data_IF_171656797835
#
_entry.id   IF_171656797835
#
_cell.length_a   1.000
_cell.length_b   1.000
_cell.length_c   1.000
_cell.angle_alpha   90.00
_cell.angle_beta   90.00
_cell.angle_gamma   90.00
#
_symmetry.space_group_name_H-M   'P 1'
#
loop_
_entity.id
_entity.type
_entity.pdbx_description
1 polymer ?
#
# COMPACT_ATOMS: atom_id res chain seq x y z
N UNK A 1 -45.05 -22.89 25.99
CA UNK A 1 -44.01 -23.09 25.36
C UNK A 1 -43.47 -21.62 24.41
N UNK A 2 -42.26 -20.77 25.17
CA UNK A 2 -42.04 -20.04 25.00
C UNK A 2 -41.03 -19.95 23.38
N UNK A 3 -40.83 -20.45 22.47
CA UNK A 3 -39.65 -20.30 21.84
C UNK A 3 -38.76 -19.09 21.51
N UNK A 4 -37.64 -19.43 22.05
CA UNK A 4 -36.86 -18.26 21.96
C UNK A 4 -36.12 -19.19 20.73
N UNK A 5 -36.74 -17.97 19.73
CA UNK A 5 -35.67 -17.82 18.28
C UNK A 5 -34.13 -17.72 18.78
N UNK A 6 -33.36 -18.44 19.22
CA UNK A 6 -31.97 -17.90 19.18
C UNK A 6 -31.73 -17.74 17.54
N UNK A 7 -31.75 -16.40 17.47
CA UNK A 7 -30.46 -15.31 16.27
C UNK A 7 -29.62 -16.58 15.73
N UNK A 8 -29.72 -17.72 14.75
CA UNK A 8 -28.57 -17.83 14.89
C UNK A 8 -27.96 -16.68 13.75
N UNK A 9 -26.77 -16.04 14.14
CA UNK A 9 -25.83 -15.35 13.79
C UNK A 9 -25.39 -16.01 12.47
N UNK A 10 -25.88 -16.44 11.29
CA UNK A 10 -25.05 -17.30 9.89
C UNK A 10 -24.00 -15.99 9.67
N UNK A 11 -23.07 -16.69 10.23
CA UNK A 11 -21.75 -15.93 9.18
C UNK A 11 -21.67 -16.29 8.07
N UNK A 12 -22.58 -15.34 6.93
CA UNK A 12 -22.52 -15.28 5.86
C UNK A 12 -21.08 -15.01 5.04
N UNK A 13 -19.96 -15.43 3.96
CA UNK A 13 -19.21 -14.26 3.88
C UNK A 13 -19.55 -13.68 2.52
N UNK A 14 -21.08 -13.68 2.24
CA UNK A 14 -21.42 -13.18 1.14
C UNK A 14 -22.67 -12.37 1.49
N UNK A 15 -23.36 -11.34 0.34
CA UNK A 15 -24.57 -10.59 0.70
C UNK A 15 -24.76 -10.50 -0.93
N UNK A 16 -26.27 -10.75 -0.45
CA UNK A 16 -27.00 -11.27 -2.12
C UNK A 16 -27.69 -9.91 -2.00
N UNK A 17 -28.80 -9.63 -3.40
CA UNK A 17 -29.12 -8.95 -3.77
C UNK A 17 -30.54 -8.22 -2.76
N UNK A 18 -30.88 -9.18 -2.13
CA UNK A 18 -32.19 -9.18 -1.11
C UNK A 18 -32.05 -8.79 0.24
N UNK A 19 -30.76 -8.60 0.49
CA UNK A 19 -29.93 -8.41 1.79
C UNK A 19 -29.32 -7.18 2.13
N UNK A 20 -29.57 -6.94 3.06
CA UNK A 20 -28.50 -5.44 3.31
C UNK A 20 -27.59 -5.35 4.97
N UNK A 21 -26.96 -4.64 5.00
CA UNK A 21 -26.17 -4.92 5.71
C UNK A 21 -26.95 -3.58 6.84
N UNK A 22 -26.76 -3.22 7.88
CA UNK A 22 -27.34 -1.88 8.72
C UNK A 22 -26.51 -1.85 10.32
N UNK A 23 -26.23 -0.16 10.03
CA UNK A 23 -25.77 -0.39 11.80
C UNK A 23 -26.05 -0.59 12.78
N UNK A 24 -27.40 -0.57 13.12
CA UNK A 24 -28.33 -0.93 13.73
C UNK A 24 -28.61 -2.35 14.36
N UNK A 25 -28.28 -3.10 13.15
CA UNK A 25 -27.90 -4.64 13.56
C UNK A 25 -27.00 -5.40 13.80
N UNK A 26 -26.35 -4.62 13.98
CA UNK A 26 -24.78 -5.25 13.73
C UNK A 26 -24.24 -6.24 13.56
N UNK A 27 -24.47 -6.52 12.08
CA UNK A 27 -24.49 -7.39 11.21
C UNK A 27 -22.97 -7.35 10.85
N UNK A 28 -22.22 -8.55 10.42
CA UNK A 28 -21.03 -7.99 9.89
C UNK A 28 -21.18 -9.57 8.45
N UNK A 29 -20.01 -9.23 7.68
CA UNK A 29 -19.53 -10.69 6.81
C UNK A 29 -18.35 -11.18 7.41
N UNK A 30 -18.24 -12.64 7.19
CA UNK A 30 -16.86 -13.19 7.88
C UNK A 30 -16.28 -14.13 6.71
N UNK A 31 -15.08 -13.67 6.38
CA UNK A 31 -14.45 -14.73 5.57
C UNK A 31 -14.80 -16.23 6.08
N UNK A 32 -14.58 -17.40 5.33
CA UNK A 32 -14.91 -18.11 5.49
C UNK A 32 -13.87 -19.03 6.44
N UNK A 33 -12.56 -19.08 6.38
CA UNK A 33 -11.70 -18.72 7.21
C UNK A 33 -11.60 -18.38 8.65
N UNK A 34 -12.91 -17.38 8.52
CA UNK A 34 -12.75 -16.34 9.67
C UNK A 34 -11.79 -15.70 10.07
N UNK A 35 -10.51 -15.49 9.00
CA UNK A 35 -9.27 -14.58 9.02
C UNK A 35 -10.09 -13.13 9.02
N UNK A 36 -10.59 -12.56 7.93
CA UNK A 36 -11.61 -11.06 7.88
C UNK A 36 -12.50 -10.98 8.42
N UNK A 37 -13.37 -9.61 8.96
CA UNK A 37 -14.61 -9.41 8.82
C UNK A 37 -14.88 -8.32 8.03
N UNK A 38 -16.00 -7.78 7.61
CA UNK A 38 -16.61 -6.97 7.01
C UNK A 38 -17.53 -6.10 8.11
N UNK A 39 -17.26 -5.09 8.23
CA UNK A 39 -18.67 -4.15 8.85
C UNK A 39 -18.56 -2.91 9.08
N UNK A 40 -19.68 -2.25 9.47
CA UNK A 40 -19.81 -0.89 10.22
C UNK A 40 -18.98 -0.65 11.60
N UNK A 41 -18.16 0.50 11.32
CA UNK A 41 -17.03 0.52 12.65
C UNK A 41 -17.08 2.18 13.15
N UNK A 42 -16.93 2.70 13.89
CA UNK A 42 -16.37 4.04 14.28
C UNK A 42 -15.33 4.11 15.43
N UNK A 43 -14.29 4.50 14.63
CA UNK A 43 -13.07 4.68 15.22
C UNK A 43 -12.84 5.40 16.46
N UNK A 44 -13.74 6.12 16.68
CA UNK A 44 -13.02 8.08 17.64
C UNK A 44 -14.91 8.07 18.23
N UNK A 45 -14.58 9.39 18.91
CA UNK A 45 -15.84 9.72 19.64
C UNK A 45 -17.01 10.22 19.09
N UNK A 46 -16.08 11.19 17.71
CA UNK A 46 -16.62 11.64 16.96
C UNK A 46 -17.76 10.65 16.12
N UNK A 47 -19.18 11.42 15.75
CA UNK A 47 -20.63 10.55 15.11
C UNK A 47 -19.53 10.65 13.72
N UNK A 48 -19.12 9.40 13.41
CA UNK A 48 -18.54 9.47 11.91
C UNK A 48 -18.11 7.76 11.63
N UNK A 49 -19.06 7.35 10.80
CA UNK A 49 -19.32 6.04 10.37
C UNK A 49 -18.68 5.29 9.48
N UNK A 50 -18.11 4.32 9.38
CA UNK A 50 -17.12 4.12 7.97
C UNK A 50 -17.34 2.59 7.73
N UNK A 51 -17.58 1.82 6.99
CA UNK A 51 -17.65 0.58 6.85
C UNK A 51 -16.03 0.38 5.87
N UNK A 52 -15.50 -0.98 6.83
CA UNK A 52 -14.44 -1.51 6.65
C UNK A 52 -13.98 -3.58 7.10
N UNK A 53 -13.00 -3.47 6.59
CA UNK A 53 -12.24 -4.86 6.82
C UNK A 53 -11.41 -4.75 8.16
N UNK A 54 -11.07 -6.01 8.78
CA UNK A 54 -10.58 -6.24 9.94
C UNK A 54 -9.85 -7.22 10.30
N UNK A 55 -8.77 -7.53 10.58
CA UNK A 55 -8.55 -9.20 11.31
C UNK A 55 -10.21 -9.57 12.45
N UNK A 56 -10.86 -10.50 12.06
CA UNK A 56 -11.53 -11.30 12.98
C UNK A 56 -11.02 -11.49 14.68
N UNK A 57 -9.96 -12.02 14.37
CA UNK A 57 -9.25 -13.19 14.92
C UNK A 57 -7.81 -12.08 16.23
N UNK A 58 -7.94 -10.88 15.68
CA UNK A 58 -7.26 -10.32 16.30
C UNK A 58 -8.22 -9.38 17.54
N UNK A 59 -7.82 -8.99 19.19
CA UNK A 59 -9.00 -8.23 20.08
C UNK A 59 -8.83 -7.03 19.63
N UNK A 60 -7.26 -6.11 19.43
CA UNK A 60 -7.73 -4.47 19.17
C UNK A 60 -7.70 -4.54 17.62
N UNK A 61 -9.04 -3.64 17.34
CA UNK A 61 -9.19 -3.44 15.61
C UNK A 61 -7.92 -3.09 14.98
N UNK A 62 -8.15 -3.61 14.26
CA UNK A 62 -6.85 -3.96 13.01
C UNK A 62 -7.80 -3.28 11.18
N UNK A 63 -8.09 -2.37 11.40
CA UNK A 63 -8.80 -1.98 10.07
C UNK A 63 -7.30 -2.01 9.14
N UNK A 64 -7.66 -3.28 7.59
CA UNK A 64 -6.83 -3.01 6.74
C UNK A 64 -7.34 -2.33 5.25
N UNK A 65 -8.56 -2.18 5.23
CA UNK A 65 -9.24 -1.30 4.41
C UNK A 65 -11.02 -0.83 5.03
N UNK A 66 -11.07 0.30 4.29
CA UNK A 66 -12.19 0.91 4.38
C UNK A 66 -12.72 1.61 3.21
N UNK A 67 -14.09 1.10 3.00
CA UNK A 67 -14.48 1.97 1.97
C UNK A 67 -15.05 3.25 1.34
N UNK A 68 -15.61 4.10 2.47
CA UNK A 68 -16.13 5.49 2.33
C UNK A 68 -14.82 6.80 2.98
N UNK A 69 -13.72 6.14 3.03
CA UNK A 69 -12.60 6.90 3.92
C UNK A 69 -13.00 8.08 4.08
N UNK A 70 -13.36 8.72 2.69
CA UNK A 70 -13.45 10.44 2.62
C UNK A 70 -14.65 11.37 2.94
N UNK A 71 -15.83 10.36 2.17
CA UNK A 71 -17.62 10.38 2.29
C UNK A 71 -17.89 9.41 3.91
N UNK A 72 -17.48 9.68 4.90
CA UNK A 72 -17.89 9.27 6.44
C UNK A 72 -19.59 9.43 6.45
N UNK A 73 -20.03 8.58 7.04
CA UNK A 73 -21.51 8.79 7.12
C UNK A 73 -21.80 9.75 8.46
N UNK A 74 -22.26 10.60 8.81
CA UNK A 74 -22.53 11.59 10.02
C UNK A 74 -23.37 10.79 11.22
N UNK A 75 -24.05 9.72 11.19
CA UNK A 75 -24.75 9.68 11.70
C UNK A 75 -24.80 7.66 11.89
N UNK A 76 -25.66 7.48 13.16
CA UNK A 76 -25.55 5.54 13.56
C UNK A 76 -26.96 4.85 12.30
N UNK A 77 -26.77 5.44 11.40
CA UNK A 77 -27.71 5.66 10.21
C UNK A 77 -27.22 5.14 9.22
N UNK A 78 -26.64 3.81 8.52
CA UNK A 78 -26.15 3.41 7.29
C UNK A 78 -26.65 2.51 6.50
N UNK A 79 -26.56 2.24 5.58
CA UNK A 79 -26.82 0.65 5.01
C UNK A 79 -25.90 0.15 4.16
N UNK A 80 -25.62 -0.95 3.82
CA UNK A 80 -24.66 -1.02 2.90
C UNK A 80 -26.01 -2.00 2.05
N UNK A 81 -25.89 -2.24 0.65
CA UNK A 81 -27.04 -2.86 -0.02
C UNK A 81 -26.32 -2.99 -1.32
N UNK A 82 -26.56 -3.76 -2.11
CA UNK A 82 -26.75 -4.44 -3.65
C UNK A 82 -27.78 -3.29 -4.24
N UNK A 83 -27.54 -2.45 -5.21
CA UNK A 83 -28.63 -1.77 -5.91
C UNK A 83 -28.19 -1.38 -7.26
N UNK A 84 -28.99 -2.04 -8.26
CA UNK A 84 -28.66 -1.44 -9.33
C UNK A 84 -27.28 -1.92 -9.79
N UNK A 85 -26.52 -3.56 -9.72
CA UNK A 85 -25.63 -3.98 -9.79
C UNK A 85 -24.45 -3.16 -9.15
N UNK A 86 -24.40 -1.98 -8.50
CA UNK A 86 -23.17 -1.41 -7.76
C UNK A 86 -23.94 -2.04 -6.22
N UNK A 87 -22.57 -2.50 -5.39
CA UNK A 87 -22.66 -2.19 -3.88
C UNK A 87 -22.30 -0.68 -3.54
N UNK A 88 -23.42 -0.59 -3.00
CA UNK A 88 -23.59 1.08 -2.17
C UNK A 88 -24.14 1.25 -0.52
N UNK A 89 -23.29 2.21 -0.01
CA UNK A 89 -23.39 3.04 1.15
C UNK A 89 -24.37 3.96 1.14
N UNK A 90 -25.69 3.70 1.22
CA UNK A 90 -26.89 4.47 1.90
C UNK A 90 -26.59 5.12 3.06
N UNK A 91 -27.11 6.42 3.34
CA UNK A 91 -27.34 7.34 4.39
C UNK A 91 -28.73 7.22 4.84
N UNK A 92 -29.09 7.97 6.34
CA UNK A 92 -30.17 8.28 7.03
C UNK A 92 -31.31 8.73 5.61
N UNK A 93 -30.85 9.24 4.63
CA UNK A 93 -31.87 9.89 3.98
C UNK A 93 -31.69 8.86 2.51
N UNK A 94 -31.22 7.84 2.77
CA UNK A 94 -31.36 6.97 1.35
C UNK A 94 -30.26 7.68 0.50
N UNK A 95 -29.48 8.50 0.56
CA UNK A 95 -28.78 9.41 -0.32
C UNK A 95 -27.64 8.38 -0.53
N UNK A 96 -26.90 7.47 -1.50
CA UNK A 96 -25.60 6.78 -1.48
C UNK A 96 -24.41 8.23 -1.10
N UNK A 97 -23.89 7.53 -0.65
CA UNK A 97 -22.65 8.17 0.00
C UNK A 97 -21.02 7.95 -0.85
N UNK A 98 -21.11 6.69 -1.01
CA UNK A 98 -20.35 5.44 -2.01
C UNK A 98 -20.85 4.17 -2.27
N UNK A 99 -19.71 4.42 -3.98
CA UNK A 99 -20.77 3.07 -4.23
C UNK A 99 -19.18 2.70 -5.55
N UNK A 100 -19.34 0.90 -5.61
CA UNK A 100 -18.25 0.72 -6.40
C UNK A 100 -18.24 0.72 -7.99
N UNK A 101 -19.39 1.69 -8.54
CA UNK A 101 -19.27 2.03 -10.28
C UNK A 101 -19.01 0.89 -10.64
N UNK A 102 -19.47 -0.23 -10.55
CA UNK A 102 -19.41 -1.72 -11.43
C UNK A 102 -19.65 -1.20 -12.69
N UNK A 103 -18.80 -1.23 -14.05
CA UNK A 103 -19.22 -1.45 -15.44
C UNK A 103 -19.56 -3.13 -15.59
N UNK A 104 -20.98 -3.30 -15.93
CA UNK A 104 -21.46 -4.20 -16.33
C UNK A 104 -22.66 -4.09 -16.75
N UNK A 105 -23.38 -4.57 -17.90
CA UNK A 105 -24.35 -4.95 -18.36
C UNK A 105 -25.73 -5.81 -16.84
N UNK A 106 -26.31 -5.66 -16.26
CA UNK A 106 -26.81 -5.56 -15.23
C UNK A 106 -27.70 -6.91 -14.95
N UNK A 107 -27.72 -7.36 -15.89
CA UNK A 107 -29.12 -8.86 -16.70
C UNK A 107 -28.70 -9.76 -15.67
N UNK A 108 -27.53 -10.16 -15.13
CA UNK A 108 -27.49 -11.83 -13.97
C UNK A 108 -27.92 -11.05 -12.69
N UNK A 109 -27.88 -11.81 -11.66
CA UNK A 109 -27.82 -11.45 -10.58
C UNK A 109 -26.28 -12.00 -10.14
N UNK A 110 -26.62 -10.36 -9.43
CA UNK A 110 -24.66 -10.34 -8.81
C UNK A 110 -24.56 -10.77 -6.84
N UNK A 111 -23.58 -11.04 -6.49
CA UNK A 111 -23.47 -11.29 -5.25
C UNK A 111 -21.97 -10.28 -4.80
N UNK A 112 -22.07 -9.54 -3.69
CA UNK A 112 -20.95 -9.60 -3.03
C UNK A 112 -20.18 -10.71 -2.47
N UNK A 113 -19.01 -10.91 -1.91
CA UNK A 113 -18.48 -11.91 -1.18
C UNK A 113 -16.95 -11.28 -0.79
N UNK A 114 -16.68 -11.73 0.91
CA UNK A 114 -15.62 -11.49 1.20
C UNK A 114 -14.84 -12.63 1.57
N UNK A 115 -13.36 -12.87 0.29
CA UNK A 115 -12.54 -13.89 0.58
C UNK A 115 -11.51 -13.95 1.70
N UNK A 116 -10.96 -14.95 1.64
CA UNK A 116 -10.05 -15.24 3.07
C UNK A 116 -8.69 -14.74 2.50
N UNK A 117 -8.53 -13.90 1.29
CA UNK A 117 -7.56 -13.04 1.35
C UNK A 117 -8.12 -11.79 2.24
N UNK A 118 -9.31 -11.22 2.25
CA UNK A 118 -9.34 -10.28 2.98
C UNK A 118 -9.94 -9.43 1.86
N UNK A 119 -9.83 -10.05 0.16
CA UNK A 119 -10.43 -9.84 -1.12
C UNK A 119 -11.96 -9.66 -0.82
N UNK A 120 -12.85 -8.23 -1.27
CA UNK A 120 -14.34 -8.03 -1.29
C UNK A 120 -14.34 -7.59 -2.40
N UNK A 121 -15.06 -9.24 -3.16
CA UNK A 121 -15.75 -8.91 -4.48
C UNK A 121 -16.78 -8.97 -4.87
N UNK A 122 -17.54 -8.04 -5.68
CA UNK A 122 -18.43 -8.25 -6.99
C UNK A 122 -18.47 -9.31 -8.20
N UNK A 123 -19.34 -10.14 -7.77
CA UNK A 123 -19.20 -11.06 -9.09
C UNK A 123 -20.33 -11.84 -9.03
N UNK A 124 -20.94 -12.48 -10.63
CA UNK A 124 -22.02 -13.20 -10.77
C UNK A 124 -22.73 -14.14 -10.17
N UNK A 125 -23.58 -14.15 -9.48
CA UNK A 125 -24.01 -15.51 -8.68
C UNK A 125 -23.89 -16.65 -9.23
N UNK A 126 -24.09 -17.19 -9.98
CA UNK A 126 -23.27 -18.58 -10.93
C UNK A 126 -23.00 -18.62 -11.61
N UNK A 127 -21.88 -17.90 -11.54
CA UNK A 127 -19.97 -17.75 -12.36
C UNK A 127 -19.20 -17.82 -11.41
N UNK A 128 -18.13 -19.51 -11.54
CA UNK A 128 -17.59 -19.54 -10.50
C UNK A 128 -15.78 -19.04 -11.03
N UNK A 129 -15.87 -18.14 -11.88
CA UNK A 129 -14.97 -17.85 -13.24
C UNK A 129 -14.09 -16.85 -11.73
N UNK A 130 -13.26 -16.50 -12.00
CA UNK A 130 -12.22 -15.34 -11.49
C UNK A 130 -12.42 -14.14 -12.07
N UNK A 131 -13.23 -14.16 -12.97
CA UNK A 131 -13.41 -12.73 -13.01
C UNK A 131 -14.69 -11.56 -12.45
N UNK A 132 -14.22 -10.71 -11.58
CA UNK A 132 -14.70 -9.90 -10.61
C UNK A 132 -15.05 -8.75 -11.31
N UNK A 133 -16.09 -8.32 -11.09
CA UNK A 133 -16.59 -7.10 -11.91
C UNK A 133 -15.94 -5.63 -10.74
N UNK A 134 -15.58 -6.35 -9.90
CA UNK A 134 -14.97 -5.02 -9.04
C UNK A 134 -14.60 -5.89 -7.76
N UNK A 135 -13.32 -5.25 -7.39
CA UNK A 135 -12.90 -5.76 -6.19
C UNK A 135 -11.85 -4.59 -5.29
N UNK A 136 -11.88 -4.75 -3.70
CA UNK A 136 -11.41 -4.09 -2.57
C UNK A 136 -10.14 -4.05 -3.32
N UNK A 137 -9.11 -5.33 -3.42
CA UNK A 137 -7.72 -4.86 -3.85
C UNK A 137 -7.04 -4.11 -4.81
N UNK A 138 -8.43 -3.57 -5.79
CA UNK A 138 -7.77 -2.61 -6.39
C UNK A 138 -8.50 -1.20 -6.30
N UNK A 139 -8.18 -1.13 -4.69
CA UNK A 139 -8.95 0.13 -4.14
C UNK A 139 -8.21 0.13 -2.93
N UNK A 140 -6.88 -0.32 -2.68
CA UNK A 140 -6.10 -0.13 -1.38
C UNK A 140 -6.48 1.07 -0.22
N UNK A 141 -6.65 1.25 0.75
CA UNK A 141 -6.42 2.54 1.63
C UNK A 141 -5.01 3.00 1.65
N UNK A 142 -4.45 2.29 3.53
CA UNK A 142 -3.23 2.39 3.80
C UNK A 142 -2.33 1.43 3.84
N UNK A 143 -3.14 0.18 3.48
CA UNK A 143 -2.50 -0.83 4.08
C UNK A 143 -2.16 -2.18 2.52
N UNK A 144 -1.23 -2.61 2.39
CA UNK A 144 -1.38 -3.64 1.46
C UNK A 144 -1.28 -5.15 2.00
N UNK A 145 -2.29 -6.36 1.90
CA UNK A 145 -2.26 -7.31 2.72
C UNK A 145 -1.32 -8.42 1.36
N UNK A 146 -1.12 -10.10 2.07
CA UNK A 146 -0.65 -10.52 0.85
C UNK A 146 -1.64 -10.97 -0.03
N UNK A 147 -0.81 -11.43 -1.12
CA UNK A 147 -1.54 -11.31 -2.81
C UNK A 147 -2.46 -10.22 -3.37
N UNK A 148 -2.28 -9.05 -2.13
CA UNK A 148 -2.36 -8.15 -2.85
C UNK A 148 -1.13 -7.57 -3.91
N UNK A 149 -1.95 -6.41 -4.60
CA UNK A 149 -1.16 -5.75 -5.97
C UNK A 149 -0.09 -4.67 -5.36
N UNK A 150 0.59 -3.94 -5.49
CA UNK A 150 0.89 -2.64 -5.62
C UNK A 150 1.85 -2.30 -6.77
N UNK A 151 1.25 -1.12 -7.12
CA UNK A 151 1.70 -0.71 -8.67
C UNK A 151 0.54 -0.48 -9.55
N UNK A 152 1.23 -0.92 -11.24
CA UNK A 152 0.45 -0.58 -12.56
C UNK A 152 -0.56 -2.55 -13.04
N UNK A 153 -1.50 -1.79 -13.04
CA UNK A 153 -1.92 -3.04 -14.15
C UNK A 153 -2.01 -1.95 -15.63
N UNK A 154 -1.34 -2.63 -16.37
CA UNK A 154 -1.13 -2.33 -17.59
C UNK A 154 -2.27 -2.38 -18.69
N UNK A 155 -3.30 -3.61 -18.46
CA UNK A 155 -4.38 -3.60 -19.31
C UNK A 155 -5.67 -2.21 -18.35
N UNK A 156 -6.10 -2.58 -17.31
CA UNK A 156 -6.51 -1.25 -16.89
C UNK A 156 -6.15 -0.04 -17.14
N UNK A 157 -5.24 0.40 -17.00
CA UNK A 157 -4.31 1.99 -16.75
C UNK A 157 -4.69 1.74 -15.40
N UNK A 158 -4.92 1.04 -14.14
CA UNK A 158 -4.63 1.38 -13.01
C UNK A 158 -3.79 1.55 -12.20
N UNK A 159 -3.16 2.25 -11.37
CA UNK A 159 -2.08 2.17 -10.33
C UNK A 159 -2.96 2.37 -9.00
N UNK A 160 -2.03 1.09 -8.29
CA UNK A 160 -2.61 0.68 -7.13
C UNK A 160 -1.84 0.88 -5.80
N UNK A 161 -1.63 1.92 -5.09
CA UNK A 161 -1.27 2.39 -4.19
C UNK A 161 -1.85 2.79 -2.88
N UNK A 162 -0.67 2.84 -2.11
CA UNK A 162 -1.19 3.28 -0.25
C UNK A 162 -1.32 4.57 -0.56
N UNK A 163 -2.60 5.00 0.56
CA UNK A 163 -2.14 6.70 0.93
C UNK A 163 -2.91 6.81 2.86
N UNK A 164 -2.18 7.36 3.50
CA UNK A 164 -1.55 6.98 4.63
C UNK A 164 -2.75 7.45 5.51
N UNK A 165 -3.32 7.12 6.32
CA UNK A 165 -4.44 8.00 7.13
C UNK A 165 -4.24 9.16 7.60
N UNK A 166 -5.04 10.20 7.91
CA UNK A 166 -4.70 11.39 8.24
C UNK A 166 -4.37 11.21 9.74
N UNK A 167 -4.85 10.82 10.58
CA UNK A 167 -4.00 10.31 11.88
C UNK A 167 -4.49 8.70 12.53
N UNK A 168 -4.09 8.46 13.32
CA UNK A 168 -4.43 6.74 13.95
C UNK A 168 -6.24 6.68 14.58
N UNK A 169 -6.95 8.18 14.64
CA UNK A 169 -8.06 7.38 14.64
C UNK A 169 -8.66 8.54 14.04
N UNK A 170 -8.54 8.72 12.71
CA UNK A 170 -9.21 9.08 11.58
C UNK A 170 -8.45 8.85 9.85
N UNK A 171 -9.39 7.86 9.61
CA UNK A 171 -8.99 6.79 8.22
C UNK A 171 -8.95 7.69 7.33
N UNK A 172 -9.62 9.26 7.15
CA UNK A 172 -9.50 10.17 6.16
C UNK A 172 -8.02 10.10 5.37
N UNK A 173 -8.15 10.08 4.16
CA UNK A 173 -6.90 10.41 3.12
C UNK A 173 -6.31 11.57 3.75
N UNK A 174 -5.13 10.76 4.29
CA UNK A 174 -3.62 11.96 4.41
C UNK A 174 -2.98 12.29 3.69
N UNK A 175 -2.14 13.02 4.34
CA UNK A 175 -0.62 14.11 3.22
C UNK A 175 0.25 12.82 3.21
N UNK A 176 0.47 11.65 3.08
CA UNK A 176 1.70 10.64 2.53
C UNK A 176 0.87 9.36 1.94
N UNK A 177 1.30 9.16 0.62
CA UNK A 177 1.10 8.47 -0.57
C UNK A 177 2.32 7.42 -0.75
N UNK A 178 1.84 6.24 -1.41
CA UNK A 178 3.48 5.36 -1.52
C UNK A 178 2.74 4.74 -3.02
N UNK A 179 3.57 5.15 -4.31
CA UNK A 179 3.28 5.06 -5.70
C UNK A 179 4.78 4.51 -6.49
N UNK A 180 4.25 3.30 -7.02
CA UNK A 180 5.15 3.31 -8.12
C UNK A 180 5.24 3.88 -8.93
N UNK A 181 6.29 4.29 -9.79
CA UNK A 181 6.87 5.36 -11.22
C UNK A 181 7.40 4.35 -12.07
N UNK A 182 6.42 4.67 -13.15
CA UNK A 182 7.16 3.60 -14.30
C UNK A 182 8.20 4.42 -15.13
N UNK A 183 9.75 3.87 -15.38
CA UNK A 183 10.40 4.49 -16.30
C UNK A 183 11.33 3.53 -16.57
N UNK A 184 12.91 4.29 -17.14
CA UNK A 184 14.00 2.97 -17.60
C UNK A 184 14.41 1.94 -16.51
N UNK A 185 14.25 2.64 -15.55
CA UNK A 185 13.95 0.90 -14.50
C UNK A 185 12.32 1.84 -13.51
N UNK A 186 11.91 0.32 -13.12
CA UNK A 186 10.48 1.47 -12.46
C UNK A 186 10.82 1.41 -10.78
N UNK A 187 10.04 2.49 -9.60
CA UNK A 187 10.82 2.59 -8.77
C UNK A 187 9.55 3.10 -7.65
N UNK A 188 9.60 2.92 -5.95
CA UNK A 188 8.33 3.42 -6.04
C UNK A 188 8.85 4.66 -4.95
N UNK A 189 8.43 5.34 -5.04
CA UNK A 189 8.25 6.75 -4.37
C UNK A 189 7.18 7.32 -3.23
N UNK A 190 7.74 7.84 -2.19
CA UNK A 190 6.66 8.27 -0.70
C UNK A 190 6.78 9.42 -1.59
N UNK A 191 4.93 10.16 -1.06
CA UNK A 191 5.01 11.63 -1.62
C UNK A 191 4.50 11.78 -0.51
N UNK A 192 4.77 13.10 0.75
CA UNK A 192 4.23 14.50 1.06
C UNK A 192 3.76 15.76 0.40
N UNK A 193 2.29 15.42 0.37
CA UNK A 193 1.63 16.39 -0.92
C UNK A 193 2.01 16.52 -2.13
N UNK A 194 2.15 15.47 -2.66
CA UNK A 194 2.80 15.03 -4.00
C UNK A 194 4.16 15.38 -4.64
N UNK A 195 5.01 16.06 -3.33
CA UNK A 195 6.52 16.01 -3.73
C UNK A 195 7.59 15.04 -2.92
N UNK A 196 8.18 14.17 -3.58
CA UNK A 196 8.81 13.30 -2.89
C UNK A 196 9.42 13.32 -1.83
N UNK A 197 9.01 12.37 -0.97
CA UNK A 197 10.43 12.52 0.46
C UNK A 197 11.09 11.38 0.28
N UNK A 198 11.12 10.12 -0.12
CA UNK A 198 11.48 9.27 -0.19
C UNK A 198 11.64 8.70 -1.13
N UNK A 199 12.44 7.66 -1.82
CA UNK A 199 12.93 7.32 -3.12
C UNK A 199 13.09 5.37 -3.01
N UNK A 200 12.49 4.78 -2.73
CA UNK A 200 12.52 2.83 -2.56
C UNK A 200 13.80 2.68 -3.46
N UNK A 201 14.13 2.88 -4.70
CA UNK A 201 15.38 2.61 -5.83
C UNK A 201 14.41 1.83 -6.49
N UNK A 202 15.07 0.65 -7.50
CA UNK A 202 14.86 -0.06 -8.62
C UNK A 202 14.76 -1.51 -7.75
N UNK A 203 14.03 -2.67 -8.49
CA UNK A 203 14.08 -3.90 -7.65
C UNK A 203 15.84 -4.63 -8.40
N UNK A 204 16.45 -5.35 -7.86
CA UNK A 204 17.24 -5.94 -7.67
C UNK A 204 17.57 -7.44 -8.41
N UNK A 205 16.35 -7.79 -8.40
CA UNK A 205 15.84 -9.46 -8.36
C UNK A 205 15.71 -9.76 -7.19
N UNK A 206 15.83 -9.38 -5.74
CA UNK A 206 15.78 -9.93 -4.71
C UNK A 206 14.81 -8.97 -3.76
N UNK A 207 15.01 -7.97 -3.81
CA UNK A 207 14.56 -6.81 -2.94
C UNK A 207 14.64 -5.27 -3.82
N UNK A 208 14.14 -4.30 -3.21
CA UNK A 208 14.25 -2.72 -3.61
C UNK A 208 15.87 -2.34 -2.96
N UNK A 209 16.18 -1.55 -4.12
CA UNK A 209 17.67 -1.18 -3.32
C UNK A 209 18.37 -0.43 -1.83
N UNK A 210 16.98 0.34 -1.96
CA UNK A 210 16.31 1.25 -0.41
C UNK A 210 15.90 0.97 0.13
N UNK A 211 15.29 -0.36 0.17
CA UNK A 211 15.35 -1.32 1.53
C UNK A 211 16.10 -2.51 1.86
N UNK A 212 16.83 -2.42 2.23
CA UNK A 212 17.57 -3.66 2.91
C UNK A 212 17.09 -4.33 3.49
N UNK A 213 16.29 -4.32 4.60
CA UNK A 213 15.68 -4.63 5.69
C UNK A 213 14.39 -5.53 5.23
N UNK A 214 14.19 -5.98 3.69
CA UNK A 214 13.13 -6.65 3.14
C UNK A 214 14.04 -8.07 3.10
N UNK A 215 14.96 -8.39 3.63
CA UNK A 215 14.90 -9.74 3.86
C UNK A 215 14.72 -11.03 3.48
N UNK A 216 15.28 -11.81 2.94
CA UNK A 216 14.31 -13.11 2.51
C UNK A 216 14.10 -14.00 4.20
N UNK A 217 12.91 -13.94 4.34
CA UNK A 217 12.67 -14.92 5.39
C UNK A 217 11.59 -16.33 5.22
N UNK A 218 11.69 -17.36 5.80
CA UNK A 218 11.34 -19.00 5.71
C UNK A 218 9.42 -18.71 5.22
N UNK A 219 9.08 -17.52 6.30
CA UNK A 219 7.78 -17.43 5.82
C UNK A 219 7.20 -16.36 5.29
N UNK A 220 8.16 -15.20 4.30
CA UNK A 220 7.51 -14.32 3.56
C UNK A 220 8.54 -14.35 2.17
N UNK A 221 7.23 -14.38 1.24
CA UNK A 221 7.58 -13.92 -0.15
C UNK A 221 7.52 -12.75 -1.16
N UNK A 222 8.27 -11.78 -1.19
CA UNK A 222 8.64 -10.78 -1.99
C UNK A 222 8.50 -10.93 -3.05
N UNK A 223 7.76 -10.46 -4.37
CA UNK A 223 8.02 -10.53 -5.75
C UNK A 223 7.77 -9.09 -6.28
N UNK A 224 8.42 -8.92 -6.93
CA UNK A 224 7.90 -7.76 -8.45
C UNK A 224 7.77 -8.34 -10.04
N UNK A 225 6.70 -7.84 -10.01
CA UNK A 225 6.42 -8.75 -11.59
C UNK A 225 6.85 -7.18 -12.80
N UNK A 226 7.37 -7.47 -13.70
CA UNK A 226 7.34 -6.15 -14.42
C UNK A 226 7.14 -6.87 -16.05
N UNK A 227 5.74 -6.88 -16.13
CA UNK A 227 5.64 -7.52 -17.82
C UNK A 227 4.87 -7.15 -18.52
N UNK A 228 4.06 -7.54 -19.83
CA UNK A 228 3.17 -6.70 -20.38
C UNK A 228 2.20 -6.68 -19.99
N UNK A 229 1.38 -7.06 -19.00
CA UNK A 229 0.74 -7.40 -18.05
C UNK A 229 0.27 -6.17 -17.25
N UNK A 230 1.28 -5.99 -15.97
CA UNK A 230 1.32 -5.73 -15.11
C UNK A 230 2.97 -5.16 -14.45
N UNK A 231 2.99 -4.22 -14.19
CA UNK A 231 4.39 -3.56 -13.26
C UNK A 231 3.80 -3.48 -11.65
N UNK A 232 4.04 -4.74 -11.16
CA UNK A 232 3.79 -4.77 -9.59
C UNK A 232 4.34 -4.96 -8.84
N UNK A 233 4.15 -5.13 -6.90
CA UNK A 233 5.03 -5.32 -6.19
C UNK A 233 4.05 -6.40 -5.21
N UNK A 234 4.40 -7.40 -5.18
CA UNK A 234 3.28 -8.00 -4.36
C UNK A 234 4.17 -8.88 -2.95
N UNK A 235 3.67 -9.10 -2.15
CA UNK A 235 4.33 -10.34 -1.09
C UNK A 235 3.28 -11.67 -0.92
N UNK A 236 3.97 -12.55 -0.48
CA UNK A 236 3.10 -13.82 0.42
C UNK A 236 3.47 -14.38 1.49
N UNK A 237 2.48 -15.11 2.26
CA UNK A 237 2.91 -15.65 3.62
C UNK A 237 2.74 -17.23 3.06
N UNK A 238 4.43 -17.97 3.90
CA UNK A 238 4.59 -19.46 3.10
C UNK A 238 4.15 -20.14 4.61
N UNK A 239 4.17 -19.09 5.77
CA UNK A 239 3.05 -19.86 7.16
C UNK A 239 1.90 -19.78 7.37
N UNK A 240 1.43 -20.84 7.39
CA UNK A 240 -0.13 -20.92 7.70
C UNK A 240 -0.22 -20.24 9.19
N UNK A 241 -1.98 -19.98 9.17
CA UNK A 241 -2.15 -18.72 10.34
C UNK A 241 -0.73 -17.40 11.13
N UNK A 242 -0.07 -17.30 10.05
CA UNK A 242 1.05 -15.58 10.22
C UNK A 242 0.12 -14.93 9.45
N UNK A 243 -0.43 -13.53 10.46
CA UNK A 243 -0.52 -12.44 9.94
C UNK A 243 0.74 -11.79 9.56
N UNK A 244 0.68 -11.00 8.45
CA UNK A 244 1.56 -9.88 8.09
C UNK A 244 0.93 -9.04 7.19
N UNK A 245 1.21 -8.14 7.69
CA UNK A 245 1.22 -6.78 6.58
C UNK A 245 1.58 -5.57 6.18
N UNK A 246 1.53 -4.61 5.69
CA UNK A 246 2.24 -3.89 4.89
C UNK A 246 1.77 -2.35 5.39
N UNK A 247 2.03 -1.64 5.95
CA UNK A 247 1.15 -0.18 6.57
C UNK A 247 2.17 1.02 6.35
N UNK A 248 1.19 2.16 5.11
CA UNK A 248 2.07 3.48 5.28
C UNK A 248 1.32 4.37 6.71
N UNK A 249 2.18 4.43 7.52
CA UNK A 249 1.84 5.35 8.75
C UNK A 249 1.49 6.59 8.34
N UNK A 250 0.81 7.46 9.59
CA UNK A 250 0.55 8.75 9.07
C UNK A 250 1.77 9.52 9.23
N UNK A 251 2.78 9.58 9.74
CA UNK A 251 3.78 10.04 9.91
C UNK A 251 4.49 9.91 8.42
N UNK A 252 4.42 8.80 7.59
CA UNK A 252 5.17 8.71 6.48
C UNK A 252 5.81 7.69 6.82
N UNK A 253 5.91 6.52 7.18
CA UNK A 253 6.35 5.45 7.42
C UNK A 253 5.82 4.88 6.41
N UNK A 254 6.62 3.96 5.65
CA UNK A 254 6.42 2.57 5.46
C UNK A 254 6.39 1.11 5.88
N UNK A 255 5.58 0.24 6.73
CA UNK A 255 6.09 -0.58 7.85
C UNK A 255 5.78 -2.04 7.56
N UNK A 256 6.42 -2.91 7.75
CA UNK A 256 6.09 -4.20 8.05
C UNK A 256 5.50 -4.66 9.35
N UNK A 257 4.06 -5.24 9.38
CA UNK A 257 3.63 -5.91 10.93
C UNK A 257 3.72 -7.32 10.79
N UNK A 258 3.95 -7.83 11.72
CA UNK A 258 3.65 -9.70 11.98
C UNK A 258 2.98 -9.37 13.04
N UNK A 259 2.22 -10.28 13.34
CA UNK A 259 1.04 -10.41 14.32
C UNK A 259 1.60 -11.77 15.27
N UNK A 260 2.39 -11.53 16.41
CA UNK A 260 3.05 -12.44 16.94
C UNK A 260 1.21 -12.84 18.00
N UNK A 261 1.41 -13.86 18.29
CA UNK A 261 0.24 -14.69 18.86
C UNK A 261 0.08 -15.07 20.57
N UNK A 262 1.89 -15.35 20.72
CA UNK A 262 2.29 -15.67 22.23
C UNK A 262 2.09 -14.50 22.99
N UNK A 263 2.23 -12.47 22.37
CA UNK A 263 2.09 -11.42 23.15
C UNK A 263 1.01 -10.92 22.19
N UNK A 264 0.30 -11.30 21.69
CA UNK A 264 -0.93 -10.63 21.32
C UNK A 264 -0.87 -9.09 20.82
N UNK A 265 0.33 -9.07 20.46
CA UNK A 265 0.74 -7.97 19.74
C UNK A 265 1.39 -7.75 18.07
N UNK A 266 1.45 -6.52 17.31
CA UNK A 266 1.73 -6.43 15.93
C UNK A 266 3.42 -5.79 16.30
N UNK A 267 4.36 -6.93 15.88
CA UNK A 267 5.60 -6.84 16.02
C UNK A 267 6.30 -5.72 14.75
N UNK A 268 6.48 -4.95 14.42
CA UNK A 268 7.15 -3.58 13.91
C UNK A 268 8.49 -5.17 12.77
N UNK A 269 8.37 -5.66 11.93
CA UNK A 269 9.93 -6.00 11.60
C UNK A 269 10.73 -5.23 11.04
N UNK A 270 10.34 -4.10 10.28
CA UNK A 270 11.08 -3.07 9.24
C UNK A 270 10.09 -1.83 9.25
N UNK A 271 10.89 -0.70 8.62
CA UNK A 271 10.33 -0.02 8.48
C UNK A 271 11.09 1.07 7.16
N UNK A 272 10.58 2.03 7.29
CA UNK A 272 11.32 2.70 5.52
C UNK A 272 10.55 4.15 5.52
N UNK A 273 11.30 5.59 5.64
CA UNK A 273 12.69 5.43 5.79
C UNK A 273 13.14 5.44 7.18
N UNK A 274 14.77 5.13 6.98
CA UNK A 274 15.48 4.36 8.21
C UNK A 274 15.63 5.63 8.92
N UNK A 275 16.96 6.23 8.22
CA UNK A 275 17.29 7.33 8.76
C UNK A 275 17.51 8.68 7.89
N UNK A 276 17.98 9.72 8.15
CA UNK A 276 18.56 10.80 7.58
C UNK A 276 18.79 10.78 5.89
N UNK A 277 19.33 9.74 5.61
CA UNK A 277 20.30 9.73 4.52
C UNK A 277 19.31 8.98 3.55
N UNK A 278 18.16 8.71 4.13
CA UNK A 278 17.10 7.89 3.04
C UNK A 278 16.22 9.26 2.56
N UNK A 279 16.21 10.49 3.32
CA UNK A 279 15.65 11.34 2.84
C UNK A 279 15.73 11.67 1.68
N UNK A 280 14.77 12.03 1.00
CA UNK A 280 14.79 12.44 -0.68
C UNK A 280 16.21 13.70 -1.17
N UNK A 281 17.00 13.58 -1.76
CA UNK A 281 17.49 14.95 -2.77
C UNK A 281 18.39 15.62 -1.31
N UNK A 282 18.77 15.24 -0.18
CA UNK A 282 19.13 15.33 1.35
C UNK A 282 20.78 16.09 0.81
N UNK A 283 21.39 15.33 0.00
CA UNK A 283 22.72 15.71 -0.46
C UNK A 283 22.72 15.76 -1.60
N UNK A 284 23.25 16.88 -2.27
CA UNK A 284 22.88 17.06 -3.65
C UNK A 284 23.65 16.73 -4.81
N UNK A 285 23.47 16.77 -6.10
CA UNK A 285 24.17 16.42 -7.65
C UNK A 285 25.50 15.81 -7.03
N UNK A 286 25.97 14.71 -7.02
CA UNK A 286 27.42 14.03 -7.78
C UNK A 286 27.79 13.99 -5.99
N UNK A 287 26.88 13.94 -4.79
CA UNK A 287 27.39 13.56 -3.47
C UNK A 287 26.74 12.39 -2.83
N UNK A 288 27.23 11.91 -2.04
CA UNK A 288 26.08 10.79 -1.01
C UNK A 288 26.61 11.26 -0.19
N UNK A 289 25.44 10.45 1.00
CA UNK A 289 25.22 10.43 2.28
C UNK A 289 25.97 9.15 2.88
N UNK A 290 26.82 9.56 4.22
CA UNK A 290 26.72 8.29 4.34
C UNK A 290 26.75 9.02 5.98
N UNK A 291 25.59 8.04 7.29
CA UNK A 291 25.55 8.14 8.16
C UNK A 291 26.23 8.34 9.06
N UNK A 292 27.31 7.63 9.37
CA UNK A 292 28.49 7.41 9.94
C UNK A 292 29.39 7.99 9.88
N UNK A 293 29.16 9.22 9.18
CA UNK A 293 30.08 10.34 9.15
C UNK A 293 29.92 12.28 9.46
N UNK A 294 30.76 12.91 9.79
CA UNK A 294 30.21 14.49 10.08
C UNK A 294 31.52 15.30 9.06
N UNK A 295 30.85 15.81 7.79
CA UNK A 295 29.57 15.78 7.46
C UNK A 295 28.77 14.54 7.04
N UNK A 296 27.85 14.47 6.82
CA UNK A 296 27.02 13.28 6.36
C UNK A 296 27.13 12.99 4.98
N UNK A 297 27.00 14.54 4.23
CA UNK A 297 27.12 14.89 2.88
C UNK A 297 28.79 14.36 2.09
N UNK A 298 29.15 13.64 1.32
CA UNK A 298 30.30 13.74 0.94
C UNK A 298 30.45 13.94 -0.81
N UNK A 299 31.25 14.20 -1.21
CA UNK A 299 31.42 14.34 -2.78
C UNK A 299 32.39 13.40 -3.13
N UNK A 300 31.53 12.64 -4.50
CA UNK A 300 32.12 11.63 -5.16
C UNK A 300 33.72 11.67 -5.24
N UNK A 301 34.61 10.76 -5.10
CA UNK A 301 35.90 10.88 -5.54
C UNK A 301 36.21 11.63 -6.82
N UNK A 302 36.82 12.68 -7.03
CA UNK A 302 37.11 13.39 -8.56
C UNK A 302 35.79 14.35 -8.25
N UNK A 303 35.46 14.45 -7.28
CA UNK A 303 34.39 16.10 -7.72
C UNK A 303 35.14 16.70 -5.95
N UNK A 304 34.31 18.00 -6.09
CA UNK A 304 34.54 18.48 -5.33
C UNK A 304 33.57 19.47 -4.95
N UNK A 305 33.40 19.92 -3.91
CA UNK A 305 31.90 21.25 -3.52
C UNK A 305 31.65 22.47 -4.23
N UNK A 306 30.41 22.74 -4.89
CA UNK A 306 30.29 23.93 -5.60
C UNK A 306 30.71 25.00 -5.46
N UNK A 307 30.37 25.29 -3.88
CA UNK A 307 30.51 26.39 -3.18
C UNK A 307 31.63 25.74 -2.25
N UNK A 308 31.73 27.39 -1.00
CA UNK A 308 33.00 27.47 -0.35
C UNK A 308 32.62 26.45 0.87
N UNK A 309 30.75 27.05 0.71
CA UNK A 309 30.08 26.93 1.91
C UNK A 309 29.28 25.95 2.47
N UNK A 310 29.54 24.90 1.18
CA UNK A 310 28.74 23.61 0.78
C UNK A 310 29.52 22.42 2.51
N UNK A 311 30.59 23.03 3.78
CA UNK A 311 30.81 21.99 4.71
C UNK A 311 30.02 22.61 5.94
N UNK A 312 29.26 23.68 5.74
CA UNK A 312 28.61 24.58 6.95
C UNK A 312 27.06 24.39 6.81
N UNK A 313 26.74 24.98 5.32
CA UNK A 313 25.11 25.66 5.49
C UNK A 313 24.60 25.08 4.14
N UNK A 314 25.48 24.72 3.14
CA UNK A 314 24.75 23.98 1.92
C UNK A 314 24.99 23.15 1.06
N UNK A 315 24.63 22.19 1.70
CA UNK A 315 24.87 20.36 1.09
C UNK A 315 23.83 20.30 -0.09
N UNK A 316 22.93 21.06 -0.57
CA UNK A 316 22.10 20.97 -1.56
C UNK A 316 22.50 21.54 -2.96
N UNK A 317 23.59 22.35 -2.99
CA UNK A 317 24.11 22.79 -4.31
C UNK A 317 25.23 21.51 -4.88
N UNK A 318 25.07 20.49 -4.50
CA UNK A 318 25.63 19.35 -5.38
C UNK A 318 27.25 19.64 -4.98
N UNK A 319 28.09 18.85 -5.51
CA UNK A 319 29.36 18.78 -6.21
C UNK A 319 29.89 18.73 -7.69
N UNK A 320 30.74 19.27 -8.33
CA UNK A 320 31.04 19.53 -9.40
C UNK A 320 32.61 18.70 -9.61
N UNK A 321 32.57 18.40 -11.13
CA UNK A 321 34.16 17.52 -11.31
C UNK A 321 35.13 18.19 -11.31
N UNK A 322 35.92 17.75 -10.43
CA UNK A 322 37.57 18.70 -11.11
C UNK A 322 38.20 18.73 -11.74
N UNK A 323 38.29 17.62 -12.39
CA UNK A 323 38.38 18.11 -14.13
C UNK A 323 37.26 17.58 -15.05
N UNK A 324 37.34 17.89 -16.26
CA UNK A 324 36.18 17.85 -16.95
C UNK A 324 36.73 16.97 -18.26
N UNK A 325 35.27 15.96 -18.19
CA UNK A 325 35.71 14.73 -18.94
C UNK A 325 36.07 15.48 -20.61
N UNK A 326 36.94 13.62 -20.49
CA UNK A 326 37.59 13.77 -22.43
C UNK A 326 37.41 12.69 -23.14
N UNK A 327 36.12 12.39 -23.91
CA UNK A 327 35.47 11.14 -23.93
C UNK A 327 36.71 10.13 -24.60
N UNK A 328 36.93 8.90 -24.14
CA UNK A 328 37.73 8.12 -24.87
C UNK A 328 38.68 7.68 -23.57
N UNK A 329 39.31 9.10 -23.18
CA UNK A 329 40.18 8.58 -21.85
C UNK A 329 39.41 8.58 -21.00
N UNK A 330 38.45 8.73 -20.11
CA UNK A 330 37.30 8.66 -19.36
C UNK A 330 37.53 7.18 -18.86
N UNK A 331 37.55 7.52 -17.15
CA UNK A 331 37.62 5.87 -16.28
C UNK A 331 36.78 6.09 -15.62
N UNK A 332 35.70 4.86 -15.17
CA UNK A 332 34.86 4.96 -14.11
C UNK A 332 35.05 4.52 -12.95
N UNK A 333 34.68 4.96 -11.51
CA UNK A 333 35.11 4.60 -10.51
C UNK A 333 34.00 4.17 -9.94
N UNK A 334 34.77 2.59 -9.49
CA UNK A 334 33.71 1.62 -9.00
C UNK A 334 33.01 2.35 -7.62
N UNK A 335 32.06 2.62 -6.94
CA UNK A 335 31.35 3.15 -5.67
C UNK A 335 30.74 1.94 -4.94
N UNK A 336 31.08 1.46 -4.06
CA UNK A 336 30.88 0.26 -3.03
C UNK A 336 29.55 0.54 -1.77
N UNK A 337 28.67 -0.79 -2.04
CA UNK A 337 27.78 -0.12 -0.86
C UNK A 337 26.83 0.58 -1.10
N UNK A 338 26.46 1.08 -2.45
CA UNK A 338 25.79 2.67 -2.98
C UNK A 338 24.13 1.91 -2.86
N UNK A 339 23.18 2.83 -2.45
CA UNK A 339 21.82 2.76 -3.05
C UNK A 339 22.24 3.44 -4.58
N UNK A 340 21.76 3.04 -5.89
CA UNK A 340 21.90 3.40 -6.83
C UNK A 340 21.21 4.60 -7.09
N UNK A 341 21.48 5.61 -8.35
CA UNK A 341 20.96 6.98 -8.12
C UNK A 341 19.42 7.05 -8.84
N UNK A 342 18.81 8.80 -8.45
CA UNK A 342 17.47 8.69 -9.36
C UNK A 342 17.63 8.01 -10.51
N UNK A 343 16.84 7.25 -11.55
CA UNK A 343 16.47 6.88 -12.85
C UNK A 343 15.52 7.39 -13.72
N UNK A 344 15.17 8.60 -13.29
CA UNK A 344 14.37 9.67 -14.38
C UNK A 344 15.25 9.83 -15.35
N UNK A 345 16.17 10.29 -15.83
CA UNK A 345 17.53 10.90 -16.79
C UNK A 345 18.53 9.86 -17.01
N UNK A 346 18.54 8.75 -16.52
CA UNK A 346 19.53 7.96 -17.02
C UNK A 346 19.11 7.02 -18.81
N UNK A 347 20.11 6.23 -19.43
CA UNK A 347 20.28 5.97 -20.81
C UNK A 347 20.67 4.56 -20.66
N UNK A 348 19.94 3.67 -20.36
CA UNK A 348 20.26 2.53 -20.14
C UNK A 348 20.35 1.46 -21.87
N UNK A 349 21.57 0.91 -22.53
CA UNK A 349 21.84 -0.05 -23.02
C UNK A 349 21.75 -1.21 -22.73
N UNK A 350 20.03 -1.82 -22.96
CA UNK A 350 19.94 -3.38 -22.10
C UNK A 350 20.70 -4.60 -22.76
N UNK A 351 21.55 -3.74 -23.96
CA UNK A 351 22.28 -4.93 -24.59
C UNK A 351 23.75 -5.40 -24.09
N UNK A 352 24.29 -4.42 -23.39
CA UNK A 352 25.25 -4.23 -22.47
C UNK A 352 25.03 -5.12 -21.06
N UNK A 353 24.72 -6.40 -20.83
CA UNK A 353 24.81 -7.24 -19.71
C UNK A 353 25.78 -7.94 -19.36
N UNK A 354 26.13 -8.30 -18.46
CA UNK A 354 27.10 -8.91 -18.12
C UNK A 354 27.07 -10.49 -18.89
N UNK A 355 27.93 -10.82 -20.05
CA UNK A 355 28.56 -12.28 -20.71
C UNK A 355 28.44 -12.98 -19.71
#
# INVERSE_FOLDING_TARGET
LILFCCAFSIHANTLSSTESLTISRNLTIVSPGKIFELGFFKPSTRPRWYLGIWYKKIPERTYVWVANRDTPLSNSVGTLKISDGNLVILDHSNIPIWSTNTKGDVRSPIVAELLDTGNLVIRYFNNNSQEFLWQSFDFPTDTLLPEMKLGWDRKTGLNRFLRSYKSSNDPTSGSFSYKLETGVYSEFFMLAKNSPVYRTGPWNGIQFIGMPEMRKSDYVIYNFTENNEEVSFTFLMTSQNTYSRLKLSDKGEFERFTWIPTSSQWSLSWSSPKDQCDVYDLCGPYSYCDINTSPICHCIQGFEPKFPEWKLIDVAGGCVRRTPLNCGKDRFLPLKQMKLPDTKTVIVDRKIGMK
#
